data_IF_374923130099
#
_entry.id   IF_374923130099
#
_cell.length_a   1.000
_cell.length_b   1.000
_cell.length_c   1.000
_cell.angle_alpha   90.00
_cell.angle_beta   90.00
_cell.angle_gamma   90.00
#
_symmetry.space_group_name_H-M   'P 1'
#
loop_
_entity.id
_entity.type
_entity.pdbx_description
1 polymer ?
#
# COMPACT_ATOMS: atom_id res chain seq x y z
N UNK A 1 5.11 95.48 1.41
CA UNK A 1 6.25 94.80 0.74
C UNK A 1 5.71 93.13 1.53
N UNK A 2 4.68 92.15 1.47
CA UNK A 2 4.40 90.88 1.45
C UNK A 2 5.07 89.83 0.84
N UNK A 3 5.71 89.46 1.71
CA UNK A 3 6.88 87.91 1.03
C UNK A 3 5.44 87.06 1.13
N UNK A 4 5.31 86.15 0.45
CA UNK A 4 4.55 84.73 0.78
C UNK A 4 5.21 83.56 0.53
N UNK A 5 5.21 82.99 1.82
CA UNK A 5 5.99 81.84 2.06
C UNK A 5 5.17 80.76 1.40
N UNK A 6 5.49 79.84 0.08
CA UNK A 6 5.07 78.87 -0.16
C UNK A 6 5.19 77.65 0.70
N UNK A 7 4.27 77.09 1.19
CA UNK A 7 4.22 75.54 1.96
C UNK A 7 4.00 74.62 1.06
N UNK A 8 5.27 73.67 0.20
CA UNK A 8 5.36 72.66 -0.19
C UNK A 8 4.91 71.46 0.61
N UNK A 9 3.88 70.88 0.36
CA UNK A 9 3.52 69.92 1.09
C UNK A 9 3.52 68.37 0.05
N UNK A 10 4.74 67.83 0.75
CA UNK A 10 5.30 66.57 0.17
C UNK A 10 4.21 65.27 0.78
N UNK A 11 3.13 64.93 -0.19
CA UNK A 11 2.81 63.52 -0.18
C UNK A 11 3.61 62.60 -0.29
N UNK A 12 3.97 61.56 0.91
CA UNK A 12 4.52 60.65 0.78
C UNK A 12 3.54 59.76 0.23
N UNK A 13 3.90 58.68 -0.93
CA UNK A 13 3.13 57.70 -1.16
C UNK A 13 3.57 56.34 0.12
N UNK A 14 2.63 55.79 0.75
CA UNK A 14 3.03 54.81 1.09
C UNK A 14 2.25 53.84 -0.37
N UNK A 15 3.60 52.73 -0.39
CA UNK A 15 3.39 51.92 -1.07
C UNK A 15 2.61 50.41 -0.47
N UNK A 16 1.61 50.03 -0.53
CA UNK A 16 1.56 48.79 -0.02
C UNK A 16 2.11 47.79 -0.22
N UNK A 17 2.95 47.06 1.33
CA UNK A 17 3.67 46.30 1.76
C UNK A 17 2.81 45.03 0.98
N UNK A 18 3.64 44.32 0.12
CA UNK A 18 3.21 42.81 -0.18
C UNK A 18 2.70 42.23 0.93
N UNK A 19 1.85 41.62 1.08
CA UNK A 19 1.06 40.75 2.05
C UNK A 19 2.18 39.79 2.40
N UNK A 20 2.44 38.79 3.92
CA UNK A 20 3.51 37.94 3.55
C UNK A 20 2.23 36.91 2.87
N UNK A 21 3.18 35.86 1.87
CA UNK A 21 2.83 34.83 1.11
C UNK A 21 2.18 33.89 2.09
N UNK A 22 0.53 33.69 1.92
CA UNK A 22 -0.01 32.67 2.79
C UNK A 22 0.37 31.55 3.08
N UNK A 23 0.49 30.58 4.18
CA UNK A 23 1.53 29.35 4.37
C UNK A 23 0.79 28.57 3.37
N UNK A 24 1.60 28.05 2.15
CA UNK A 24 0.95 26.75 1.52
C UNK A 24 0.32 25.54 2.55
N UNK A 25 -1.17 25.58 2.98
CA UNK A 25 -2.18 24.45 3.65
C UNK A 25 -1.00 23.30 3.13
N UNK A 26 -1.21 22.46 2.00
CA UNK A 26 -0.38 21.12 1.63
C UNK A 26 1.51 21.34 2.38
N UNK A 27 2.24 22.37 2.40
CA UNK A 27 2.99 21.84 3.23
C UNK A 27 3.30 22.38 4.54
N UNK A 28 2.80 22.95 5.26
CA UNK A 28 2.28 23.11 6.46
C UNK A 28 1.70 21.88 6.80
N UNK A 29 0.99 21.15 6.66
CA UNK A 29 0.42 19.95 6.88
C UNK A 29 1.75 18.88 6.63
N UNK A 30 2.22 18.66 5.42
CA UNK A 30 3.58 17.72 5.28
C UNK A 30 4.69 17.84 6.58
N UNK A 31 4.66 19.47 6.80
CA UNK A 31 5.91 19.75 8.03
C UNK A 31 5.52 19.30 9.24
N UNK A 32 4.40 19.22 9.39
CA UNK A 32 3.22 19.04 11.12
C UNK A 32 3.17 17.44 10.99
N UNK A 33 2.67 17.16 9.85
CA UNK A 33 2.37 15.80 10.17
C UNK A 33 2.94 15.20 10.04
N UNK A 34 4.29 14.37 9.31
CA UNK A 34 5.39 13.88 9.22
C UNK A 34 6.97 14.27 9.52
N UNK A 35 6.58 15.70 10.09
CA UNK A 35 7.82 16.38 10.70
C UNK A 35 8.95 16.26 10.05
N UNK A 36 8.51 17.27 8.80
CA UNK A 36 9.25 17.47 7.41
C UNK A 36 10.35 18.58 7.63
N UNK A 37 11.14 19.01 7.03
CA UNK A 37 12.04 19.94 7.51
C UNK A 37 12.01 21.27 5.89
N UNK A 38 12.51 22.24 6.06
CA UNK A 38 12.46 23.04 4.89
C UNK A 38 13.16 22.43 3.76
N UNK A 39 14.27 21.42 4.24
CA UNK A 39 15.49 21.23 2.90
C UNK A 39 14.35 20.01 2.80
N UNK A 40 13.43 19.24 3.40
CA UNK A 40 12.80 18.02 2.64
C UNK A 40 11.70 18.73 1.90
N UNK A 41 11.20 19.53 2.05
CA UNK A 41 10.23 20.43 1.45
C UNK A 41 10.67 20.85 -0.31
N UNK A 42 11.65 21.68 -0.06
CA UNK A 42 12.57 21.94 -0.97
C UNK A 42 12.93 20.59 -1.89
N UNK A 43 13.38 19.30 -1.26
CA UNK A 43 13.95 18.47 -2.13
C UNK A 43 12.30 17.81 -3.06
N UNK A 44 11.05 18.10 -2.38
CA UNK A 44 10.41 17.44 -3.04
C UNK A 44 9.59 18.23 -4.46
N UNK A 45 9.74 19.46 -4.04
CA UNK A 45 9.61 20.51 -4.89
C UNK A 45 10.17 20.32 -6.19
N UNK A 46 11.64 19.87 -6.08
CA UNK A 46 12.67 19.96 -7.61
C UNK A 46 12.10 17.88 -7.69
N UNK A 47 11.20 17.15 -7.17
CA UNK A 47 10.63 16.34 -7.53
C UNK A 47 11.48 15.10 -7.47
N UNK A 48 12.30 15.78 -5.65
CA UNK A 48 13.13 14.62 -5.16
C UNK A 48 12.06 13.18 -4.28
N UNK A 49 12.74 12.19 -3.90
CA UNK A 49 12.00 11.25 -3.04
C UNK A 49 12.10 11.76 -1.89
N UNK A 50 11.21 11.76 -0.54
CA UNK A 50 11.82 12.06 0.78
C UNK A 50 11.38 10.29 1.22
N UNK A 51 12.49 9.74 1.73
CA UNK A 51 12.21 8.61 2.38
C UNK A 51 12.61 8.08 3.67
N UNK A 52 12.60 7.53 4.65
CA UNK A 52 12.56 7.74 6.04
C UNK A 52 11.85 6.01 6.40
N UNK A 53 12.69 5.22 7.23
CA UNK A 53 12.19 4.65 8.13
C UNK A 53 10.91 4.72 9.37
N UNK A 54 10.34 4.25 9.87
CA UNK A 54 9.79 4.74 10.80
C UNK A 54 10.11 3.33 12.29
N UNK A 55 9.48 4.35 13.42
CA UNK A 55 9.82 3.66 14.78
C UNK A 55 8.68 2.55 14.85
N UNK A 56 8.78 1.21 14.59
CA UNK A 56 8.51 0.17 14.70
C UNK A 56 7.60 -0.69 16.11
N UNK A 57 6.85 -0.66 16.54
CA UNK A 57 6.28 -0.76 17.80
C UNK A 57 6.34 -2.23 18.45
N UNK A 58 6.58 -3.27 17.14
CA UNK A 58 6.56 -4.52 17.38
C UNK A 58 8.12 -5.30 16.87
N UNK A 59 8.70 -5.91 17.40
CA UNK A 59 9.89 -6.41 16.88
C UNK A 59 9.97 -7.38 16.09
N UNK A 60 8.71 -7.83 15.04
CA UNK A 60 8.56 -8.24 13.62
C UNK A 60 8.43 -7.18 13.04
N UNK A 61 7.88 -5.99 13.15
CA UNK A 61 7.46 -4.78 12.20
C UNK A 61 8.50 -4.11 11.51
N UNK A 62 8.53 -4.07 10.14
CA UNK A 62 9.01 -2.67 9.86
C UNK A 62 8.18 -1.81 9.43
N UNK A 63 8.65 -0.37 9.63
CA UNK A 63 7.89 0.83 8.95
C UNK A 63 8.75 1.37 8.20
N UNK A 64 8.07 2.03 7.28
CA UNK A 64 8.69 3.05 6.25
C UNK A 64 7.34 3.87 5.80
N UNK A 65 8.41 5.07 5.73
CA UNK A 65 7.65 6.49 5.46
C UNK A 65 8.28 7.05 3.60
N UNK A 66 7.63 7.01 3.10
CA UNK A 66 7.59 7.76 1.31
C UNK A 66 7.35 9.04 1.22
N UNK A 67 7.77 10.31 0.68
CA UNK A 67 6.96 11.64 0.21
C UNK A 67 7.56 11.61 -1.30
N UNK A 68 6.77 12.04 -2.27
CA UNK A 68 6.14 12.57 -3.44
C UNK A 68 6.01 13.48 -4.17
N UNK A 69 6.63 14.38 -5.09
CA UNK A 69 5.30 15.45 -5.51
C UNK A 69 5.00 14.78 -6.76
N UNK A 70 4.18 14.60 -7.27
CA UNK A 70 3.60 13.96 -8.76
C UNK A 70 2.89 15.23 -9.76
N UNK A 71 3.35 15.50 -10.83
CA UNK A 71 2.46 16.26 -11.28
C UNK A 71 1.11 15.96 -12.56
N UNK A 72 0.31 15.58 -11.23
CA UNK A 72 -0.98 15.15 -12.16
C UNK A 72 -1.60 15.43 -10.75
N UNK A 73 -3.32 15.35 -10.81
CA UNK A 73 -4.16 15.20 -10.10
C UNK A 73 -4.40 14.31 -8.87
N UNK A 74 -5.06 14.58 -7.49
CA UNK A 74 -5.11 13.24 -6.91
C UNK A 74 -6.45 12.21 -7.39
N UNK A 75 -7.24 13.03 -8.18
CA UNK A 75 -8.34 11.96 -8.89
C UNK A 75 -7.49 11.11 -10.33
N UNK A 76 -6.92 11.92 -10.85
CA UNK A 76 -5.78 10.69 -11.99
C UNK A 76 -5.34 9.70 -11.29
N UNK A 77 -4.61 10.39 -10.23
CA UNK A 77 -4.19 9.03 -9.37
C UNK A 77 -5.02 8.24 -9.06
N UNK A 78 -6.13 8.16 -8.53
CA UNK A 78 -6.92 7.26 -7.99
C UNK A 78 -7.63 6.40 -9.50
N UNK A 79 -8.24 7.21 -10.52
CA UNK A 79 -8.32 6.56 -12.06
C UNK A 79 -7.63 5.50 -11.82
N UNK A 80 -6.10 6.38 -12.22
CA UNK A 80 -5.16 5.13 -13.16
C UNK A 80 -4.85 3.73 -11.87
N UNK A 81 -5.29 4.51 -10.35
CA UNK A 81 -4.97 2.89 -9.15
C UNK A 81 -6.10 1.73 -9.86
N UNK A 82 -7.31 2.19 -9.81
CA UNK A 82 -7.90 1.62 -10.63
C UNK A 82 -7.62 0.54 -11.37
N UNK A 83 -6.93 0.76 -12.14
CA UNK A 83 -6.48 -0.40 -13.32
C UNK A 83 -4.39 -0.33 -12.26
N UNK A 84 -5.59 -1.57 -11.60
CA UNK A 84 -4.06 -2.55 -10.47
C UNK A 84 -3.07 -3.20 -11.29
N UNK A 85 -3.51 -3.67 -12.59
CA UNK A 85 -2.81 -4.57 -13.24
C UNK A 85 -1.65 -4.07 -13.99
N UNK A 86 -2.37 -2.49 -14.22
CA UNK A 86 -1.30 -1.92 -14.87
C UNK A 86 -0.22 -0.71 -14.34
N UNK A 87 -0.86 -0.60 -13.28
CA UNK A 87 -0.51 0.61 -12.27
C UNK A 87 0.95 0.10 -11.32
N UNK A 88 0.45 -1.57 -11.11
CA UNK A 88 1.50 -2.25 -9.81
C UNK A 88 2.72 -2.71 -11.09
N UNK A 89 2.77 -2.85 -12.38
CA UNK A 89 3.12 -3.78 -13.25
C UNK A 89 4.67 -2.69 -12.98
N UNK A 90 5.50 -4.03 -12.85
CA UNK A 90 7.05 -4.21 -12.28
C UNK A 90 7.68 -5.16 -13.30
N UNK A 91 9.02 -5.28 -13.05
CA UNK A 91 9.80 -6.75 -13.43
C UNK A 91 9.51 -8.02 -12.14
N UNK A 92 9.40 -6.89 -10.93
CA UNK A 92 9.03 -8.57 -9.51
C UNK A 92 7.40 -8.50 -9.14
N UNK A 93 6.57 -7.69 -10.33
CA UNK A 93 5.20 -8.41 -10.48
C UNK A 93 5.49 -9.39 -11.47
N UNK A 94 5.09 -10.26 -11.35
CA UNK A 94 5.15 -11.64 -11.94
C UNK A 94 3.66 -12.43 -12.72
N UNK A 95 3.13 -11.91 -11.97
CA UNK A 95 1.70 -12.42 -12.33
C UNK A 95 0.88 -11.29 -11.23
N UNK A 96 -0.38 -10.97 -11.96
CA UNK A 96 -1.54 -10.16 -10.81
C UNK A 96 -3.07 -10.34 -11.94
N UNK A 97 -3.52 -10.40 -10.99
CA UNK A 97 -5.26 -10.07 -11.46
C UNK A 97 -6.27 -9.66 -10.86
N UNK A 98 -7.40 -9.46 -10.48
CA UNK A 98 -8.45 -8.95 -9.89
C UNK A 98 -9.61 -9.91 -9.59
N UNK A 99 -9.96 -9.92 -8.51
CA UNK A 99 -11.35 -10.67 -8.09
C UNK A 99 -12.25 -9.99 -8.04
N UNK A 100 -13.46 -10.75 -9.40
CA UNK A 100 -14.68 -10.20 -9.84
C UNK A 100 -15.68 -9.69 -8.00
N UNK A 101 -17.02 -9.16 -8.32
CA UNK A 101 -17.32 -8.61 -7.24
C UNK A 101 -17.82 -10.28 -6.57
N UNK A 102 -18.26 -11.27 -7.72
CA UNK A 102 -18.22 -12.46 -7.00
C UNK A 102 -17.02 -13.66 -7.60
N UNK A 103 -16.36 -13.60 -6.85
CA UNK A 103 -15.03 -14.27 -7.11
C UNK A 103 -15.49 -15.59 -7.38
N UNK A 104 -14.71 -15.84 -8.93
CA UNK A 104 -14.90 -17.17 -9.78
C UNK A 104 -13.24 -17.73 -10.16
N UNK A 105 -13.55 -19.03 -10.17
CA UNK A 105 -12.29 -19.69 -10.36
C UNK A 105 -11.36 -19.25 -12.10
N UNK A 106 -12.10 -18.08 -12.84
CA UNK A 106 -11.49 -17.53 -13.64
C UNK A 106 -10.75 -16.73 -13.46
N UNK A 107 -10.86 -15.86 -12.20
CA UNK A 107 -10.09 -14.43 -11.76
C UNK A 107 -8.60 -15.05 -11.07
N UNK A 108 -8.35 -16.34 -11.22
CA UNK A 108 -7.51 -17.30 -10.70
C UNK A 108 -7.13 -18.08 -12.01
N UNK A 109 -7.33 -18.06 -12.73
CA UNK A 109 -6.94 -19.39 -13.95
C UNK A 109 -5.18 -18.86 -14.50
N UNK A 110 -5.07 -17.15 -14.55
CA UNK A 110 -3.77 -17.29 -14.78
C UNK A 110 -2.48 -17.28 -13.96
N UNK A 111 -2.82 -17.70 -12.86
CA UNK A 111 -2.44 -18.05 -11.70
C UNK A 111 -1.52 -19.44 -11.54
N UNK A 112 -0.05 -19.32 -11.89
CA UNK A 112 0.73 -20.24 -12.10
C UNK A 112 1.87 -20.37 -10.09
N UNK A 113 1.37 -22.02 -9.82
CA UNK A 113 1.87 -21.97 -8.49
C UNK A 113 3.49 -22.64 -8.96
N UNK A 114 4.08 -22.08 -8.56
CA UNK A 114 5.69 -22.73 -8.56
C UNK A 114 5.66 -24.07 -8.02
N UNK A 115 6.28 -25.18 -8.68
CA UNK A 115 6.85 -26.32 -8.31
C UNK A 115 7.49 -26.22 -7.24
N UNK A 116 8.60 -25.12 -6.75
CA UNK A 116 8.88 -25.42 -5.70
C UNK A 116 7.93 -25.48 -4.39
N UNK A 117 6.99 -23.99 -5.01
CA UNK A 117 6.12 -24.95 -3.57
C UNK A 117 5.12 -25.75 -3.62
N UNK A 118 5.02 -26.41 -5.20
CA UNK A 118 4.05 -27.45 -4.64
C UNK A 118 4.64 -28.62 -4.21
N UNK A 119 6.18 -28.81 -4.28
CA UNK A 119 6.85 -29.87 -4.08
C UNK A 119 6.74 -29.52 -1.93
N UNK A 120 7.14 -28.14 -1.39
CA UNK A 120 6.78 -28.38 -0.07
C UNK A 120 5.50 -28.12 0.46
N UNK A 121 4.41 -28.58 -0.33
CA UNK A 121 3.24 -28.71 -0.10
C UNK A 121 2.76 -30.33 0.12
N UNK A 122 3.57 -31.32 -0.37
CA UNK A 122 3.94 -32.30 0.07
C UNK A 122 3.92 -33.59 1.15
N UNK A 123 5.38 -31.99 1.88
CA UNK A 123 5.58 -32.25 3.06
C UNK A 123 5.01 -31.71 4.38
N UNK A 124 3.78 -30.45 3.72
CA UNK A 124 2.95 -30.06 4.86
C UNK A 124 2.13 -31.19 5.89
N UNK A 125 2.36 -30.56 7.05
CA UNK A 125 1.33 -31.06 8.31
C UNK A 125 1.00 -29.69 9.49
N UNK A 126 -0.14 -29.62 9.91
CA UNK A 126 -0.70 -28.55 10.44
C UNK A 126 0.78 -28.61 11.94
N UNK A 127 0.94 -27.23 11.58
CA UNK A 127 2.11 -26.49 12.82
C UNK A 127 3.75 -27.02 12.04
N UNK A 128 3.47 -27.67 11.10
CA UNK A 128 5.01 -28.29 10.60
C UNK A 128 4.64 -27.90 9.03
N UNK A 129 4.80 -26.68 7.89
CA UNK A 129 4.48 -26.43 6.28
C UNK A 129 5.33 -25.15 6.25
N UNK A 130 6.32 -24.83 5.18
CA UNK A 130 6.94 -23.80 4.74
C UNK A 130 5.72 -22.61 4.42
N UNK A 131 4.77 -23.79 3.80
CA UNK A 131 3.73 -22.30 2.98
C UNK A 131 2.74 -22.08 4.00
N UNK A 132 2.59 -20.58 4.13
CA UNK A 132 1.62 -20.30 5.07
C UNK A 132 0.00 -21.38 4.69
N UNK A 133 -0.98 -21.78 5.43
CA UNK A 133 -2.17 -22.30 5.23
C UNK A 133 -2.95 -22.03 5.94
N UNK A 134 -4.19 -22.69 6.49
CA UNK A 134 -4.92 -22.68 7.74
C UNK A 134 -5.41 -24.07 7.82
N UNK A 135 -5.55 -24.72 8.55
CA UNK A 135 -4.73 -25.67 9.02
C UNK A 135 -6.08 -26.72 8.28
N UNK A 136 -7.23 -26.81 7.64
CA UNK A 136 -8.09 -27.04 6.84
C UNK A 136 -7.67 -27.69 5.51
N UNK A 137 -6.72 -26.52 4.74
CA UNK A 137 -6.41 -26.49 3.62
C UNK A 137 -5.18 -27.57 3.71
N UNK A 138 -4.38 -26.95 5.16
CA UNK A 138 -3.48 -28.28 4.88
C UNK A 138 -3.46 -29.98 5.14
N UNK A 139 -5.01 -29.91 5.98
CA UNK A 139 -5.52 -31.97 5.66
C UNK A 139 -6.31 -31.66 4.46
N UNK A 140 -6.49 -30.91 3.76
CA UNK A 140 -7.20 -31.20 2.50
C UNK A 140 -5.69 -31.20 1.26
N UNK A 141 -4.87 -30.58 1.23
CA UNK A 141 -3.63 -30.98 0.63
C UNK A 141 -3.52 -32.14 1.25
N UNK A 142 -2.93 -32.40 2.30
CA UNK A 142 -2.45 -33.59 3.29
C UNK A 142 -3.54 -35.16 2.43
N UNK A 143 -4.60 -35.12 2.48
CA UNK A 143 -5.26 -36.24 2.59
C UNK A 143 -5.99 -36.32 1.14
N UNK A 144 -6.40 -35.26 0.40
CA UNK A 144 -6.81 -34.89 -1.13
C UNK A 144 -5.73 -35.30 -2.35
N UNK A 145 -4.76 -35.44 -2.01
CA UNK A 145 -3.54 -35.42 -3.12
C UNK A 145 -2.83 -36.53 -3.00
N UNK A 146 -3.10 -37.86 -3.82
CA UNK A 146 -2.04 -38.62 -4.18
C UNK A 146 -0.81 -38.28 -4.79
N UNK A 147 0.32 -38.03 -3.87
CA UNK A 147 1.29 -37.73 -3.98
C UNK A 147 2.24 -38.63 -5.31
N UNK A 148 1.98 -39.79 -5.36
CA UNK A 148 2.59 -40.30 -6.36
C UNK A 148 2.19 -40.69 -7.89
N UNK A 149 0.40 -39.84 -7.85
CA UNK A 149 -0.04 -39.82 -9.62
C UNK A 149 0.70 -38.80 -10.19
N UNK A 150 0.72 -39.05 -11.60
CA UNK A 150 1.61 -37.89 -12.23
C UNK A 150 0.70 -36.49 -12.57
N UNK A 151 -0.40 -36.18 -12.15
CA UNK A 151 -0.77 -34.71 -11.91
C UNK A 151 -1.16 -34.81 -10.57
N UNK A 152 -0.48 -34.97 -9.43
CA UNK A 152 -0.36 -34.52 -8.20
C UNK A 152 -0.16 -32.94 -8.35
N UNK A 153 1.09 -32.28 -8.89
CA UNK A 153 1.22 -31.25 -8.51
C UNK A 153 0.59 -29.98 -9.50
N UNK A 154 -0.53 -30.71 -10.67
CA UNK A 154 -1.98 -29.93 -11.01
C UNK A 154 -2.93 -29.82 -9.88
N UNK A 155 -3.17 -30.98 -9.38
CA UNK A 155 -4.53 -31.18 -8.25
C UNK A 155 -4.24 -30.15 -7.08
N UNK A 156 -2.76 -30.12 -7.06
CA UNK A 156 -1.89 -29.30 -5.67
C UNK A 156 -2.81 -27.28 -6.41
N UNK A 157 -2.19 -27.05 -7.79
CA UNK A 157 -2.49 -26.33 -7.86
C UNK A 157 -3.66 -25.82 -8.03
N UNK A 158 -4.33 -26.47 -8.60
CA UNK A 158 -5.78 -26.35 -8.61
C UNK A 158 -6.70 -26.09 -7.25
N UNK A 159 -5.71 -26.85 -6.26
CA UNK A 159 -6.63 -26.86 -5.09
C UNK A 159 -6.34 -25.49 -4.28
N UNK A 160 -5.01 -25.17 -4.66
CA UNK A 160 -4.44 -24.13 -3.89
C UNK A 160 -5.49 -22.55 -4.94
N UNK A 161 -5.62 -22.62 -5.85
CA UNK A 161 -6.41 -21.48 -6.71
C UNK A 161 -7.77 -21.47 -5.87
N UNK A 162 -8.16 -22.40 -6.07
CA UNK A 162 -9.91 -22.87 -5.13
C UNK A 162 -9.76 -21.88 -4.11
N UNK A 163 -8.93 -22.07 -3.07
CA UNK A 163 -8.82 -22.04 -2.18
C UNK A 163 -8.35 -20.46 -1.45
N UNK A 164 -8.17 -19.98 -2.57
CA UNK A 164 -7.97 -18.49 -3.03
C UNK A 164 -9.29 -17.35 -2.98
N UNK A 165 -10.47 -18.98 -4.05
CA UNK A 165 -11.17 -18.01 -4.52
C UNK A 165 -12.39 -18.13 -3.49
N UNK A 166 -12.24 -19.22 -2.72
CA UNK A 166 -13.53 -19.09 -1.48
C UNK A 166 -12.97 -18.03 -0.39
N UNK A 167 -11.21 -18.47 -0.28
CA UNK A 167 -11.11 -16.98 0.86
C UNK A 167 -11.63 -15.68 0.79
N UNK A 168 -11.65 -15.46 -0.93
CA UNK A 168 -11.95 -14.04 -1.30
C UNK A 168 -13.67 -14.08 -1.10
N UNK A 169 -14.04 -15.10 -1.41
CA UNK A 169 -15.90 -15.35 -1.16
C UNK A 169 -16.39 -14.75 0.23
N UNK A 170 -16.13 -15.86 1.18
CA UNK A 170 -16.10 -15.15 2.64
C UNK A 170 -15.63 -14.25 3.06
N UNK A 171 -14.47 -13.56 2.68
CA UNK A 171 -14.09 -12.13 3.15
C UNK A 171 -15.00 -11.41 2.23
N UNK A 172 -15.85 -11.38 1.39
CA UNK A 172 -16.54 -10.56 0.76
C UNK A 172 -18.05 -10.46 1.47
N UNK A 173 -18.36 -11.56 2.24
CA UNK A 173 -19.53 -11.68 2.62
C UNK A 173 -19.43 -11.41 4.13
N UNK A 174 -17.91 -11.85 4.99
CA UNK A 174 -18.23 -11.92 6.69
C UNK A 174 -16.85 -10.99 6.72
N UNK A 175 -15.91 -10.38 6.28
CA UNK A 175 -14.98 -9.82 6.20
C UNK A 175 -13.96 -9.94 7.07
N UNK A 176 -13.57 -9.50 8.35
CA UNK A 176 -12.47 -9.92 9.75
C UNK A 176 -12.89 -11.31 10.02
N UNK A 177 -13.91 -12.03 9.94
CA UNK A 177 -14.94 -12.78 10.59
C UNK A 177 -13.60 -14.33 9.63
N UNK A 178 -13.63 -13.80 8.07
CA UNK A 178 -13.10 -14.95 7.57
C UNK A 178 -12.04 -15.08 7.19
N UNK A 179 -11.12 -13.71 7.64
CA UNK A 179 -9.31 -13.81 7.38
C UNK A 179 -8.66 -15.03 8.24
N UNK A 180 -7.66 -15.57 7.55
CA UNK A 180 -7.10 -16.90 8.24
C UNK A 180 -6.51 -16.70 9.23
N UNK A 181 -6.64 -17.92 9.55
CA UNK A 181 -5.44 -17.89 11.04
C UNK A 181 -4.52 -19.26 10.57
N UNK A 182 -2.82 -18.58 9.98
CA UNK A 182 -1.96 -19.37 9.48
C UNK A 182 -1.57 -20.85 10.85
N UNK A 183 -1.75 -21.62 10.39
CA UNK A 183 -1.49 -22.76 11.31
C UNK A 183 -0.52 -23.55 10.48
N UNK A 184 0.60 -23.18 9.73
CA UNK A 184 2.16 -23.31 9.05
C UNK A 184 2.83 -24.00 10.31
N UNK A 185 2.79 -23.38 11.71
CA UNK A 185 3.89 -23.25 12.71
C UNK A 185 3.15 -23.18 14.00
N UNK A 186 4.12 -23.01 15.27
CA UNK A 186 3.84 -22.42 16.05
C UNK A 186 4.05 -21.36 16.87
N UNK A 187 3.47 -20.80 17.88
CA UNK A 187 1.94 -20.80 17.64
C UNK A 187 1.51 -20.51 16.23
N UNK A 188 0.01 -20.85 16.10
CA UNK A 188 -0.84 -20.39 15.08
C UNK A 188 -0.79 -18.94 15.02
N UNK A 189 -1.45 -18.25 13.74
CA UNK A 189 -0.93 -16.83 13.50
C UNK A 189 -2.60 -16.46 12.71
N UNK A 190 -3.10 -15.35 13.96
CA UNK A 190 -4.73 -14.85 13.79
C UNK A 190 -3.89 -13.51 12.70
N UNK A 191 -4.29 -13.59 11.38
CA UNK A 191 -3.38 -12.43 10.71
C UNK A 191 -4.61 -11.33 10.62
N UNK A 192 -6.12 -11.75 11.34
CA UNK A 192 -6.73 -10.73 11.65
C UNK A 192 -6.42 -9.50 12.73
N UNK A 193 -6.08 -10.19 13.47
CA UNK A 193 -5.55 -9.41 14.84
C UNK A 193 -4.19 -8.89 14.31
N UNK A 194 -3.28 -9.73 13.69
CA UNK A 194 -1.65 -8.55 13.42
C UNK A 194 -2.22 -7.46 12.81
N UNK A 195 -3.34 -7.65 11.72
CA UNK A 195 -3.69 -6.70 10.94
C UNK A 195 -4.40 -5.27 11.52
N UNK A 196 -5.52 -6.31 12.79
CA UNK A 196 -5.76 -4.82 13.37
C UNK A 196 -4.73 -4.22 14.48
N UNK A 197 -3.96 -4.77 15.02
CA UNK A 197 -2.36 -4.48 15.89
C UNK A 197 -1.75 -3.87 14.59
N UNK A 198 -1.72 -3.79 13.74
CA UNK A 198 -0.88 -2.84 13.04
C UNK A 198 -1.39 -1.66 12.68
N UNK A 199 -2.72 -1.83 12.40
CA UNK A 199 -3.33 0.21 12.09
C UNK A 199 -3.77 0.65 13.04
N UNK A 200 -4.14 0.06 13.83
CA UNK A 200 -4.32 0.85 15.66
C UNK A 200 -2.85 1.66 16.47
N UNK A 201 -1.77 0.69 15.51
CA UNK A 201 -0.30 0.55 16.34
C UNK A 201 -0.28 2.38 15.07
N UNK A 202 -0.77 2.89 14.21
CA UNK A 202 -0.11 3.55 13.38
C UNK A 202 -0.97 5.05 13.73
N UNK A 203 -0.22 6.08 14.11
CA UNK A 203 -0.91 7.12 14.21
C UNK A 203 -0.99 8.49 13.27
N UNK A 204 -0.60 8.13 12.68
CA UNK A 204 -1.18 8.65 10.59
C UNK A 204 -2.18 7.94 10.04
N UNK A 205 -2.62 6.84 10.14
CA UNK A 205 -3.50 5.73 10.21
C UNK A 205 -4.81 6.60 10.81
N UNK A 206 -5.01 6.44 12.09
CA UNK A 206 -5.54 7.18 13.36
C UNK A 206 -5.97 8.76 13.42
N UNK A 207 -5.00 9.45 12.94
CA UNK A 207 -5.44 10.97 13.31
C UNK A 207 -5.82 11.35 11.39
N UNK A 208 -5.41 10.97 10.06
CA UNK A 208 -5.52 11.67 8.79
C UNK A 208 -6.03 10.38 7.72
N UNK A 209 -6.84 9.63 8.47
CA UNK A 209 -7.62 7.92 7.66
C UNK A 209 -8.55 7.50 8.71
N UNK A 210 -9.40 7.92 9.52
CA UNK A 210 -9.91 7.41 10.46
C UNK A 210 -10.96 6.78 9.81
N UNK A 211 -11.49 7.37 9.01
CA UNK A 211 -12.74 6.96 8.00
C UNK A 211 -12.16 5.31 7.28
N UNK A 212 -11.35 5.10 6.50
CA UNK A 212 -10.77 4.35 6.08
C UNK A 212 -9.85 3.42 6.93
N UNK A 213 -9.43 3.50 8.37
CA UNK A 213 -9.43 2.79 8.89
C UNK A 213 -10.79 1.52 9.40
N UNK A 214 -11.87 2.58 10.18
CA UNK A 214 -13.15 1.81 10.44
C UNK A 214 -13.67 0.92 8.82
N UNK A 215 -13.14 1.49 7.91
CA UNK A 215 -13.70 0.64 7.01
C UNK A 215 -12.90 -0.54 6.55
N UNK A 216 -11.86 -0.46 6.61
CA UNK A 216 -10.85 -1.78 6.70
C UNK A 216 -11.05 -2.64 7.78
N UNK A 217 -11.28 -2.18 9.18
CA UNK A 217 -11.60 -2.99 10.13
C UNK A 217 -12.81 -3.27 10.14
N UNK A 218 -13.64 -2.90 9.61
CA UNK A 218 -15.33 -3.12 9.92
C UNK A 218 -15.91 -4.10 8.31
N UNK A 219 -14.95 -3.69 7.26
CA UNK A 219 -15.72 -4.12 5.95
C UNK A 219 -16.33 -6.02 6.48
N UNK A 220 -17.34 -6.19 5.23
CA UNK A 220 -18.11 -5.42 4.39
C UNK A 220 -19.21 -3.99 5.41
N UNK A 221 -19.07 -4.31 6.62
CA UNK A 221 -20.46 -3.95 7.02
C UNK A 221 -19.82 -2.39 7.68
N UNK A 222 -19.30 -1.75 6.81
CA UNK A 222 -18.69 -0.63 7.24
C UNK A 222 -20.25 0.28 6.76
N UNK A 223 -20.04 0.95 7.91
CA UNK A 223 -21.24 2.83 7.04
C UNK A 223 -20.37 3.80 6.62
N UNK A 224 -19.06 3.59 5.99
CA UNK A 224 -18.07 4.80 5.24
C UNK A 224 -18.89 4.97 3.76
N UNK A 225 -19.04 6.27 3.50
CA UNK A 225 -19.86 6.36 2.72
C UNK A 225 -18.70 6.93 1.46
N UNK A 226 -18.67 6.76 -0.06
CA UNK A 226 -17.92 7.56 -0.40
C UNK A 226 -16.72 6.55 -1.10
N UNK A 227 -16.53 5.27 -0.72
CA UNK A 227 -15.63 4.29 -0.81
C UNK A 227 -15.79 3.38 -2.48
N UNK A 228 -14.70 3.50 -2.41
CA UNK A 228 -14.67 2.20 -3.71
C UNK A 228 -13.57 1.28 -3.64
N UNK A 229 -13.91 -0.40 -3.62
CA UNK A 229 -13.10 -1.69 -3.03
C UNK A 229 -12.17 -2.24 -4.13
N UNK A 230 -11.84 -2.56 -4.18
CA UNK A 230 -11.35 -3.85 -5.05
C UNK A 230 -10.35 -5.01 -4.36
N UNK A 231 -10.59 -6.13 -4.76
CA UNK A 231 -9.30 -7.41 -4.41
C UNK A 231 -8.52 -8.02 -5.29
N UNK A 232 -7.23 -7.72 -5.74
CA UNK A 232 -6.35 -8.11 -6.25
C UNK A 232 -5.45 -9.59 -5.83
N UNK A 233 -5.16 -9.95 -6.35
CA UNK A 233 -3.98 -11.04 -6.39
C UNK A 233 -3.01 -11.01 -6.78
N UNK A 234 -1.43 -10.65 -6.42
CA UNK A 234 -0.11 -11.07 -7.20
C UNK A 234 0.41 -11.88 -6.61
N UNK A 235 1.62 -11.61 -7.94
CA UNK A 235 2.99 -13.01 -7.69
C UNK A 235 4.02 -12.39 -8.04
N UNK A 236 4.82 -12.03 -6.50
CA UNK A 236 5.71 -11.10 -6.72
C UNK A 236 7.05 -11.58 -6.25
N UNK A 237 8.14 -11.03 -6.75
CA UNK A 237 9.49 -11.78 -6.27
C UNK A 237 10.08 -10.83 -4.80
N UNK A 238 9.61 -11.76 -3.82
CA UNK A 238 9.96 -11.34 -2.58
C UNK A 238 11.71 -11.96 -2.64
N UNK A 239 12.62 -11.24 -2.20
CA UNK A 239 13.86 -11.94 -1.71
C UNK A 239 14.34 -13.12 -2.84
N UNK A 240 14.26 -12.56 -4.33
CA UNK A 240 14.31 -13.54 -5.00
C UNK A 240 13.37 -14.90 -5.11
N UNK A 241 12.32 -15.07 -4.17
CA UNK A 241 11.44 -15.81 -4.07
C UNK A 241 10.06 -15.63 -4.88
N UNK A 242 9.03 -16.49 -6.03
CA UNK A 242 8.12 -15.69 -6.27
C UNK A 242 7.06 -15.89 -4.78
N UNK A 243 6.18 -14.79 -4.58
CA UNK A 243 5.20 -15.25 -3.35
C UNK A 243 4.00 -14.79 -4.28
N UNK A 244 2.99 -15.40 -3.69
CA UNK A 244 1.63 -15.15 -4.16
C UNK A 244 0.83 -14.55 -3.00
N UNK A 245 0.23 -13.52 -2.99
CA UNK A 245 -0.20 -12.60 -2.36
C UNK A 245 -2.18 -11.80 -2.49
N UNK A 246 -2.69 -11.64 -1.41
CA UNK A 246 -4.15 -11.16 -2.14
C UNK A 246 -4.13 -10.26 -0.94
N UNK A 247 -4.42 -8.97 -1.83
CA UNK A 247 -4.86 -7.67 -0.98
C UNK A 247 -6.10 -6.91 -1.51
N UNK A 248 -6.77 -6.23 -0.55
CA UNK A 248 -7.72 -5.11 -0.49
C UNK A 248 -7.51 -3.97 -0.36
N UNK A 249 -8.16 -3.32 -0.81
CA UNK A 249 -7.61 -1.96 -1.61
C UNK A 249 -8.83 -0.81 -1.33
N UNK A 250 -8.88 0.00 -0.73
CA UNK A 250 -10.00 0.50 -0.49
C UNK A 250 -9.61 2.14 -0.77
N UNK A 251 -10.20 2.66 -0.96
CA UNK A 251 -9.94 4.35 -1.60
C UNK A 251 -10.98 5.00 -0.70
N UNK A 252 -11.05 6.15 -0.07
CA UNK A 252 -11.91 6.62 0.93
C UNK A 252 -11.76 8.65 0.21
N UNK A 253 -12.83 8.84 -0.46
CA UNK A 253 -12.32 10.72 -0.29
C UNK A 253 -12.58 11.18 0.58
N UNK A 254 -11.86 12.37 1.05
CA UNK A 254 -11.91 13.23 2.22
C UNK A 254 -13.25 13.70 2.13
N UNK A 255 -13.66 14.02 3.87
CA UNK A 255 -14.38 14.83 3.88
C UNK A 255 -13.73 16.72 3.83
N UNK A 256 -14.72 17.63 3.57
CA UNK A 256 -14.52 19.28 3.35
C UNK A 256 -13.82 19.29 4.29
N UNK A 257 -12.57 20.60 4.09
CA UNK A 257 -11.61 21.01 4.57
C UNK A 257 -10.28 19.97 4.93
N UNK A 258 -10.00 19.36 4.38
CA UNK A 258 -9.49 18.42 5.13
C UNK A 258 -8.06 18.52 3.95
N UNK A 259 -6.54 18.49 4.43
CA UNK A 259 -6.00 18.89 3.30
C UNK A 259 -5.19 17.40 2.56
N UNK A 260 -5.95 16.46 2.72
CA UNK A 260 -6.03 15.17 2.31
C UNK A 260 -7.06 14.71 1.50
N UNK A 261 -6.69 15.06 -0.12
CA UNK A 261 -8.44 14.64 -1.25
C UNK A 261 -8.65 13.31 -0.92
N UNK A 262 -7.29 12.01 -0.91
CA UNK A 262 -7.78 10.78 -0.78
C UNK A 262 -7.12 10.10 0.32
N UNK A 263 -7.66 9.21 0.84
CA UNK A 263 -6.85 8.18 1.72
C UNK A 263 -6.69 6.44 1.05
N UNK A 264 -5.95 6.28 0.87
CA UNK A 264 -6.24 4.66 0.18
C UNK A 264 -5.06 3.44 0.64
N UNK A 265 -6.04 2.63 1.90
CA UNK A 265 -5.48 1.52 2.48
C UNK A 265 -5.20 0.49 1.19
N UNK A 266 -4.49 -0.37 1.49
CA UNK A 266 -4.46 -1.93 1.43
C UNK A 266 -3.84 -2.69 2.47
N UNK A 267 -4.96 -3.55 2.41
CA UNK A 267 -4.98 -4.63 3.81
C UNK A 267 -4.12 -5.81 2.81
N UNK A 268 -3.29 -6.67 3.12
CA UNK A 268 -2.70 -7.95 3.07
C UNK A 268 -3.59 -8.60 3.67
N UNK A 269 -4.51 -9.86 2.92
CA UNK A 269 -5.62 -10.49 3.71
C UNK A 269 -4.72 -12.21 3.38
N UNK A 270 -3.45 -12.05 2.76
CA UNK A 270 -2.87 -13.47 2.35
C UNK A 270 -1.43 -13.41 1.98
N UNK A 271 -0.59 -14.00 2.31
CA UNK A 271 0.71 -14.03 1.32
C UNK A 271 1.28 -15.43 1.62
N UNK A 272 1.45 -16.12 1.07
CA UNK A 272 1.99 -17.50 0.66
C UNK A 272 3.49 -17.86 1.50
N UNK A 273 3.92 -16.82 1.93
CA UNK A 273 5.52 -16.62 2.42
C UNK A 273 5.92 -15.23 3.40
N UNK A 274 6.67 -15.35 4.24
CA UNK A 274 7.16 -14.03 4.69
C UNK A 274 6.59 -13.44 6.18
N UNK A 275 4.98 -12.84 5.21
CA UNK A 275 4.27 -11.94 5.96
C UNK A 275 3.26 -12.55 6.43
N UNK A 276 3.38 -12.22 7.75
CA UNK A 276 2.54 -12.37 8.98
C UNK A 276 1.27 -11.18 8.86
N UNK A 277 1.39 -10.20 8.67
CA UNK A 277 0.17 -8.71 7.91
C UNK A 277 0.89 -7.39 7.30
N UNK A 278 0.44 -7.04 6.95
CA UNK A 278 1.28 -5.71 6.34
C UNK A 278 -0.58 -5.10 5.81
N UNK A 279 -0.01 -3.32 6.07
CA UNK A 279 -0.90 -2.47 5.98
C UNK A 279 0.21 -1.26 5.04
N UNK A 280 -0.60 -1.07 3.61
CA UNK A 280 -0.49 0.05 3.02
C UNK A 280 -1.15 1.22 3.40
N UNK A 281 -0.95 2.45 3.51
CA UNK A 281 -1.44 3.15 3.33
C UNK A 281 -0.77 4.59 2.50
N UNK A 282 -1.88 4.94 1.58
CA UNK A 282 -1.43 6.58 0.94
C UNK A 282 -2.20 7.31 1.06
N UNK A 283 -1.63 8.56 1.36
CA UNK A 283 -2.54 10.22 1.25
C UNK A 283 -2.34 11.06 0.42
N UNK A 284 -2.99 11.53 -0.48
CA UNK A 284 -3.18 12.31 -1.70
C UNK A 284 -3.79 13.51 -1.36
N UNK A 285 -2.54 14.76 -1.06
CA UNK A 285 -2.28 16.12 -0.61
C UNK A 285 -1.98 16.91 -1.72
N UNK A 286 -3.12 17.25 -2.79
CA UNK A 286 -3.19 18.45 -3.64
C UNK A 286 -2.08 19.83 -3.48
N UNK A 287 -1.24 19.91 -4.09
CA UNK A 287 -0.66 20.69 -4.00
C UNK A 287 -1.09 22.08 -4.65
N UNK A 288 -2.30 22.79 -4.19
CA UNK A 288 -3.34 23.99 -4.57
C UNK A 288 -2.20 25.44 -4.64
N UNK A 289 -0.71 25.22 -4.55
CA UNK A 289 -0.06 26.09 -4.78
C UNK A 289 0.88 26.36 -6.10
N UNK A 290 0.81 24.98 -6.76
CA UNK A 290 1.01 24.80 -8.15
C UNK A 290 0.55 25.33 -9.09
N UNK A 291 1.43 25.57 -10.31
CA UNK A 291 0.75 26.22 -11.59
C UNK A 291 -0.10 25.84 -12.22
N UNK A 292 -0.28 24.33 -12.05
CA UNK A 292 -0.95 23.04 -12.77
C UNK A 292 -0.95 21.88 -11.55
N UNK A 293 -1.95 20.90 -12.06
CA UNK A 293 -2.04 19.60 -11.43
C UNK A 293 -0.75 19.18 -10.62
N UNK A 294 -1.11 19.18 -9.28
CA UNK A 294 0.13 18.49 -8.49
C UNK A 294 -0.42 18.16 -7.18
N UNK A 295 0.05 16.86 -6.74
CA UNK A 295 -0.08 16.41 -5.90
C UNK A 295 0.95 15.46 -4.88
N UNK A 296 0.77 15.68 -3.86
CA UNK A 296 2.30 14.92 -2.85
C UNK A 296 1.43 13.70 -2.49
N UNK A 297 2.04 12.50 -2.76
CA UNK A 297 1.86 11.76 -2.60
C UNK A 297 2.83 10.64 -1.02
N UNK A 298 1.94 10.68 -0.09
CA UNK A 298 2.43 9.92 1.45
C UNK A 298 2.23 8.96 1.23
N UNK A 299 3.19 8.15 1.25
CA UNK A 299 3.66 6.43 1.61
C UNK A 299 3.79 6.13 2.67
N UNK A 300 2.48 5.01 3.43
CA UNK A 300 3.63 4.40 4.76
C UNK A 300 3.45 2.72 4.32
N UNK A 301 4.07 1.87 4.75
CA UNK A 301 3.97 0.97 5.16
C UNK A 301 4.66 0.38 6.13
N UNK A 302 3.54 -0.65 6.68
CA UNK A 302 4.17 -1.40 8.10
C UNK A 302 3.58 -2.66 7.81
N UNK A 303 4.71 -3.50 7.98
CA UNK A 303 4.40 -5.35 7.87
C UNK A 303 5.06 -5.77 8.75
N UNK A 304 4.30 -6.68 9.25
CA UNK A 304 5.15 -7.85 10.36
C UNK A 304 5.55 -8.98 9.38
N UNK A 305 6.76 -9.31 9.21
CA UNK A 305 7.31 -10.60 8.74
C UNK A 305 8.24 -11.43 9.43
N UNK A 306 8.17 -12.68 9.29
CA UNK A 306 8.60 -13.72 10.19
C UNK A 306 10.24 -13.67 10.35
N UNK A 307 11.07 -13.39 9.51
CA UNK A 307 12.06 -13.14 9.12
C UNK A 307 13.24 -12.53 10.61
N UNK A 308 11.96 -12.14 11.40
CA UNK A 308 12.64 -11.39 12.52
C UNK A 308 12.95 -12.17 14.00
N UNK A 309 12.33 -13.44 13.97
CA UNK A 309 12.31 -14.40 14.70
C UNK A 309 13.62 -15.06 15.25
N UNK A 310 14.66 -14.97 16.30
CA UNK A 310 15.26 -15.54 16.82
C UNK A 310 16.59 -14.86 17.44
N UNK A 311 17.80 -14.93 17.74
CA UNK A 311 18.83 -14.28 18.22
C UNK A 311 18.98 -13.27 17.54
N UNK A 312 19.24 -13.28 15.89
CA UNK A 312 20.12 -11.97 15.32
C UNK A 312 18.99 -11.18 14.67
N UNK A 313 17.29 -11.36 15.30
CA UNK A 313 16.40 -10.34 14.77
C UNK A 313 16.82 -9.08 14.42
N UNK A 314 16.95 -8.32 15.79
CA UNK A 314 17.15 -6.86 15.58
C UNK A 314 18.42 -6.62 14.40
N UNK A 315 19.38 -7.24 14.34
CA UNK A 315 20.23 -6.70 13.07
C UNK A 315 19.62 -6.78 11.74
N UNK A 316 19.01 -8.33 11.50
CA UNK A 316 18.19 -8.72 10.33
C UNK A 316 17.05 -7.64 9.91
N UNK A 317 15.91 -6.62 11.09
CA UNK A 317 15.15 -6.01 11.34
C UNK A 317 15.88 -4.88 9.99
N UNK A 318 17.09 -4.48 10.95
CA UNK A 318 17.75 -3.34 10.31
C UNK A 318 17.99 -3.43 9.13
N UNK A 319 18.71 -4.01 8.61
CA UNK A 319 18.95 -4.35 7.50
C UNK A 319 17.80 -4.71 6.02
N UNK A 320 16.63 -5.04 6.86
CA UNK A 320 15.31 -5.15 6.19
C UNK A 320 14.66 -3.82 5.99
N UNK A 321 14.60 -3.07 7.00
CA UNK A 321 14.38 -1.94 7.18
C UNK A 321 15.00 -0.84 6.24
N UNK A 322 16.43 -1.06 6.70
CA UNK A 322 17.27 -0.20 5.30
C UNK A 322 16.93 0.15 4.18
N UNK A 323 16.71 -1.54 3.49
CA UNK A 323 16.52 -1.91 1.67
C UNK A 323 14.92 -1.91 1.58
N UNK A 324 13.98 -1.77 2.83
CA UNK A 324 12.33 -1.40 2.52
C UNK A 324 12.54 0.22 2.00
N UNK A 325 12.96 1.09 3.27
CA UNK A 325 13.19 2.43 2.40
C UNK A 325 13.72 2.74 0.90
N UNK A 326 15.19 2.08 1.11
CA UNK A 326 15.06 1.86 -0.79
C UNK A 326 14.60 1.44 -1.28
N UNK A 327 13.41 0.58 -1.41
CA UNK A 327 12.22 0.44 -2.29
C UNK A 327 11.45 0.67 -2.47
N UNK A 328 10.90 1.52 -1.17
CA UNK A 328 10.12 2.42 -1.19
C UNK A 328 10.23 3.63 -2.10
N UNK A 329 11.36 4.31 -1.97
CA UNK A 329 12.03 5.40 -2.70
C UNK A 329 11.91 5.29 -4.42
N UNK A 330 12.10 4.31 -4.48
CA UNK A 330 12.40 3.28 -6.11
C UNK A 330 11.02 3.29 -6.68
N UNK A 331 10.02 2.79 -5.93
CA UNK A 331 8.65 2.72 -6.07
C UNK A 331 8.05 4.24 -6.52
N UNK A 332 8.41 4.98 -5.28
CA UNK A 332 7.74 6.71 -5.81
C UNK A 332 8.55 7.01 -7.22
N UNK A 333 9.61 6.82 -7.37
CA UNK A 333 10.46 7.72 -8.34
C UNK A 333 9.67 7.11 -9.74
N UNK A 334 9.37 5.54 -9.45
CA UNK A 334 8.84 4.57 -10.56
C UNK A 334 7.33 5.29 -10.96
N UNK A 335 6.64 5.92 -9.74
CA UNK A 335 5.23 6.59 -9.75
C UNK A 335 5.41 7.69 -10.42
N UNK A 336 6.30 8.62 -10.34
CA UNK A 336 6.58 9.87 -10.79
C UNK A 336 6.42 9.63 -12.64
N UNK A 337 7.13 8.72 -13.24
CA UNK A 337 7.56 8.17 -14.55
C UNK A 337 5.94 7.84 -15.17
N UNK A 338 5.35 7.12 -14.10
CA UNK A 338 3.72 6.23 -14.96
C UNK A 338 3.03 7.33 -14.73
N UNK A 339 2.89 8.39 -13.86
CA UNK A 339 1.97 9.30 -13.75
C UNK A 339 2.20 11.03 -14.27
N UNK A 340 3.51 11.21 -14.98
CA UNK A 340 3.98 11.73 -15.72
C UNK A 340 3.23 12.14 -16.95
N UNK A 341 2.30 13.77 -17.14
CA UNK A 341 1.61 14.04 -18.27
C UNK A 341 1.97 13.55 -20.14
N UNK A 342 2.96 13.42 -20.17
CA UNK A 342 4.05 12.73 -21.13
C UNK A 342 3.88 11.48 -21.23
N UNK A 343 3.80 10.30 -20.53
CA UNK A 343 3.53 9.08 -20.46
C UNK A 343 2.77 8.54 -21.10
N UNK A 344 1.17 9.21 -21.50
CA UNK A 344 0.27 8.85 -22.12
C UNK A 344 0.21 9.02 -23.32
N UNK A 345 1.43 9.03 -23.84
CA UNK A 345 1.70 9.03 -25.49
C UNK A 345 2.62 7.96 -25.82
N UNK A 346 3.27 6.99 -24.95
CA UNK A 346 4.08 5.68 -25.19
C UNK A 346 3.64 4.78 -24.84
N UNK A 347 2.46 3.74 -25.32
CA UNK A 347 2.08 2.44 -25.20
C UNK A 347 2.35 2.33 -26.67
N UNK A 348 3.33 1.37 -26.56
CA UNK A 348 3.76 0.56 -27.62
C UNK A 348 2.17 -0.08 -28.78
N UNK A 349 2.42 -0.03 -29.77
CA UNK A 349 1.22 -0.81 -30.09
C UNK A 349 1.27 -2.40 -29.86
N UNK A 350 0.07 -2.67 -29.69
CA UNK A 350 0.14 -4.12 -29.37
C UNK A 350 0.48 -4.97 -30.90
N UNK A 351 1.52 -5.64 -30.74
CA UNK A 351 1.99 -6.81 -31.92
C UNK A 351 0.61 -7.64 -32.43
N UNK A 352 -0.34 -7.75 -33.47
CA UNK A 352 -1.12 -8.64 -34.06
C UNK A 352 -0.49 -10.41 -33.70
#
# INVERSE_FOLDING_TARGET
MWTRLGVTLLLAAVLPTPAPPMADPARTFLMTAFNLSGADVAALDRGEVVSRTLEAKHHREVATLGIVRIRTSASTYVERLADITTFKRTEDVLQIGVFGSVPQPADVAPLHIEDGDVKLLRGCRVEECEVRLPADVIERVRQGIDWRAPDASGKASLLLRQMLVDYVARYRQTGAAAVMEYADRRPRLDVAREFASLIDGDPITSTYAGRLRNHLLNFPKSSVDKVTDFIYWSKERVRGRPVVSITHVATVAAVDDSPVAYAIGSKQLYAMHYYDASLGLTLLVPDRAAAGPATYVVYLNRSRIDLFDGMFGGVARRIVASRAKGLVAEQLQRLQRVLAPDAATGIPPRAK
#
